data_IF_784876768435
#
_entry.id   IF_784876768435
#
_cell.length_a   1.000
_cell.length_b   1.000
_cell.length_c   1.000
_cell.angle_alpha   90.00
_cell.angle_beta   90.00
_cell.angle_gamma   90.00
#
_symmetry.space_group_name_H-M   'P 1'
#
loop_
_entity.id
_entity.type
_entity.pdbx_description
1 polymer ?
#
# COMPACT_ATOMS: atom_id res chain seq x y z
N UNK A 1 -4.54 1.85 12.43
CA UNK A 1 -4.12 1.30 11.56
C UNK A 1 -4.98 0.83 10.09
N UNK A 2 -4.90 1.40 9.29
CA UNK A 2 -5.80 1.73 8.13
C UNK A 2 -4.84 0.18 7.19
N UNK A 3 -5.49 -0.90 7.20
CA UNK A 3 -5.66 -1.91 6.17
C UNK A 3 -5.47 -3.44 6.57
N UNK A 4 -5.99 -4.19 5.96
CA UNK A 4 -6.03 -5.61 5.80
C UNK A 4 -4.48 -6.47 6.42
N UNK A 5 -4.74 -6.69 7.35
CA UNK A 5 -3.77 -7.82 8.35
C UNK A 5 -3.92 -9.31 7.25
N UNK A 6 -2.86 -9.40 6.98
CA UNK A 6 -2.69 -10.75 6.69
C UNK A 6 -0.98 -11.10 7.27
N UNK A 7 -1.65 -12.37 7.82
CA UNK A 7 -0.51 -13.58 8.12
C UNK A 7 -0.20 -14.54 6.88
N UNK A 8 1.33 -14.13 7.03
CA UNK A 8 1.87 -15.47 5.68
C UNK A 8 2.74 -16.27 6.43
N UNK A 9 2.81 -17.93 5.93
CA UNK A 9 3.50 -18.73 6.45
C UNK A 9 4.74 -18.85 5.04
N UNK A 10 5.98 -19.63 5.01
CA UNK A 10 6.31 -19.81 4.11
C UNK A 10 7.00 -21.37 4.48
N UNK A 11 6.70 -22.60 4.91
CA UNK A 11 7.07 -23.61 5.36
C UNK A 11 8.41 -24.24 3.97
N UNK A 12 9.28 -24.63 4.78
CA UNK A 12 10.80 -25.33 3.87
C UNK A 12 10.59 -26.63 4.42
N UNK A 13 10.70 -27.08 3.71
CA UNK A 13 11.54 -29.37 4.19
C UNK A 13 12.17 -29.25 2.83
N UNK A 14 13.01 -30.20 3.16
CA UNK A 14 14.15 -31.28 2.18
C UNK A 14 13.56 -32.61 2.35
N UNK A 15 13.35 -33.29 1.39
CA UNK A 15 13.29 -34.81 1.58
C UNK A 15 11.76 -35.01 2.44
N UNK A 16 10.61 -33.94 2.64
CA UNK A 16 9.78 -34.24 3.52
C UNK A 16 10.12 -34.44 5.17
N UNK A 17 11.30 -33.93 5.31
CA UNK A 17 11.37 -32.94 6.46
C UNK A 17 11.64 -31.61 6.56
N UNK A 18 11.12 -30.59 7.47
CA UNK A 18 11.45 -29.58 8.15
C UNK A 18 12.51 -29.06 8.09
N UNK A 19 13.30 -28.04 7.75
CA UNK A 19 14.58 -27.25 7.82
C UNK A 19 14.72 -26.04 8.51
N UNK A 20 15.10 -25.99 9.97
CA UNK A 20 15.65 -24.85 10.30
C UNK A 20 16.86 -24.10 9.88
N UNK A 21 16.68 -22.95 10.75
CA UNK A 21 17.64 -22.08 10.17
C UNK A 21 17.89 -21.48 8.52
N UNK A 22 16.94 -21.93 8.12
CA UNK A 22 16.94 -21.33 6.49
C UNK A 22 16.29 -19.77 6.17
N UNK A 23 17.34 -18.61 5.80
CA UNK A 23 16.94 -17.85 5.00
C UNK A 23 15.51 -17.55 4.27
N UNK A 24 14.75 -16.69 5.03
CA UNK A 24 13.54 -16.98 4.30
C UNK A 24 13.03 -14.98 4.14
N UNK A 25 13.09 -14.93 2.09
CA UNK A 25 12.78 -13.79 1.98
C UNK A 25 11.66 -13.10 1.89
N UNK A 26 10.78 -12.37 2.52
CA UNK A 26 9.53 -11.61 2.09
C UNK A 26 9.65 -10.17 1.26
N UNK A 27 8.80 -10.25 0.08
CA UNK A 27 9.14 -8.90 -0.12
C UNK A 27 7.68 -8.83 -0.74
N UNK A 28 6.68 -7.41 -0.52
CA UNK A 28 6.15 -6.80 -1.14
C UNK A 28 6.11 -5.81 -2.36
N UNK A 29 5.94 -6.18 -3.43
CA UNK A 29 6.47 -4.91 -4.08
C UNK A 29 5.71 -3.93 -4.14
N UNK A 30 4.43 -3.93 -3.43
CA UNK A 30 3.63 -2.31 -2.95
C UNK A 30 2.77 -2.55 -1.77
N UNK A 31 3.64 -1.64 -0.98
CA UNK A 31 3.07 -1.75 0.91
C UNK A 31 4.14 -1.62 1.29
N UNK A 32 3.54 -1.04 2.86
CA UNK A 32 4.97 -0.94 3.81
C UNK A 32 6.22 -1.73 3.80
N UNK A 33 7.50 -1.36 4.46
CA UNK A 33 8.35 -2.02 4.81
C UNK A 33 8.37 -3.01 5.38
N UNK A 34 7.91 -3.66 5.72
CA UNK A 34 7.93 -4.79 6.56
C UNK A 34 9.58 -5.62 6.76
N UNK A 35 9.42 -6.48 7.63
CA UNK A 35 11.01 -7.37 7.92
C UNK A 35 10.84 -8.28 7.06
N UNK A 36 11.84 -8.06 5.81
CA UNK A 36 11.67 -8.53 5.06
C UNK A 36 12.82 -10.23 4.79
N UNK A 37 13.58 -9.98 5.95
CA UNK A 37 14.01 -11.34 6.30
C UNK A 37 13.87 -11.66 7.63
N UNK A 38 13.29 -13.69 7.42
CA UNK A 38 13.33 -14.61 8.43
C UNK A 38 13.81 -15.64 8.13
N UNK A 39 14.29 -16.39 8.97
CA UNK A 39 14.60 -17.84 9.42
C UNK A 39 13.63 -18.34 9.11
N UNK A 40 13.55 -19.82 9.19
CA UNK A 40 12.65 -20.98 9.02
C UNK A 40 13.06 -21.37 11.17
N UNK A 41 11.96 -21.85 11.81
CA UNK A 41 12.21 -22.27 13.11
C UNK A 41 12.35 -23.92 12.82
N UNK A 42 12.58 -24.70 14.08
CA UNK A 42 12.56 -25.87 13.79
C UNK A 42 11.49 -26.73 13.52
N UNK A 43 9.92 -26.10 13.13
CA UNK A 43 9.21 -26.54 12.56
C UNK A 43 9.16 -26.32 10.96
N UNK A 44 10.67 -25.71 10.44
CA UNK A 44 10.38 -25.37 8.95
C UNK A 44 9.56 -23.81 8.24
N UNK A 45 8.98 -23.14 9.49
CA UNK A 45 8.14 -21.97 9.31
C UNK A 45 8.82 -20.89 9.12
N UNK A 46 9.01 -19.92 8.14
CA UNK A 46 9.40 -18.53 8.35
C UNK A 46 7.58 -17.86 8.24
N UNK A 47 7.06 -17.09 9.53
CA UNK A 47 6.06 -16.32 9.56
C UNK A 47 6.17 -14.70 9.28
N UNK A 48 5.64 -14.28 8.11
CA UNK A 48 5.48 -12.91 8.81
C UNK A 48 3.62 -12.60 9.04
N UNK A 49 3.83 -11.91 10.08
CA UNK A 49 2.26 -11.35 10.93
C UNK A 49 2.05 -9.94 10.52
N UNK A 50 1.01 -9.24 10.88
CA UNK A 50 0.29 -8.25 10.30
C UNK A 50 0.78 -7.08 9.19
N UNK A 51 0.70 -8.52 8.36
CA UNK A 51 1.90 -7.52 7.18
C UNK A 51 0.43 -7.22 6.07
N UNK A 52 0.58 -5.66 5.87
CA UNK A 52 -0.79 -4.86 5.66
C UNK A 52 0.06 -4.52 4.09
N UNK A 53 -1.30 -5.21 3.35
CA UNK A 53 -1.25 -4.88 1.84
C UNK A 53 -2.23 -3.97 1.05
N UNK A 54 -1.81 -3.06 0.18
CA UNK A 54 -2.00 -2.42 -0.57
C UNK A 54 -1.94 -2.03 -2.12
N UNK A 55 -2.65 -2.08 -3.00
CA UNK A 55 -2.33 -1.93 -4.52
C UNK A 55 -3.24 -2.76 -5.49
N UNK A 56 -3.15 -1.85 -6.76
CA UNK A 56 -3.68 -2.72 -7.64
C UNK A 56 -3.68 -4.32 -8.47
N UNK A 57 -2.06 -4.17 -7.89
CA UNK A 57 -1.66 -5.71 -7.85
C UNK A 57 -0.77 -6.08 -6.79
N UNK A 58 -1.11 -6.43 -5.86
CA UNK A 58 -0.08 -6.54 -4.77
C UNK A 58 0.26 -7.99 -4.95
N UNK A 59 1.58 -8.10 -5.47
CA UNK A 59 2.33 -9.04 -5.51
C UNK A 59 3.41 -9.33 -4.63
N UNK A 60 3.40 -10.51 -3.45
CA UNK A 60 4.10 -11.00 -2.72
C UNK A 60 5.50 -11.54 -3.37
N UNK A 61 7.15 -11.34 -3.27
CA UNK A 61 7.45 -12.32 -3.42
C UNK A 61 8.12 -12.97 -2.53
N UNK A 62 8.51 -14.56 -2.89
CA UNK A 62 8.71 -15.20 -1.09
C UNK A 62 10.07 -15.77 -2.19
N UNK A 63 11.44 -15.17 -1.07
CA UNK A 63 12.30 -16.07 -2.30
C UNK A 63 13.21 -16.55 -1.12
N UNK A 64 13.63 -18.05 -1.29
CA UNK A 64 14.36 -19.04 0.10
C UNK A 64 15.50 -19.19 -0.61
N UNK A 65 16.67 -19.12 0.48
CA UNK A 65 18.10 -19.39 0.03
C UNK A 65 18.40 -21.09 -0.28
N UNK A 66 18.24 -21.33 -1.21
CA UNK A 66 18.91 -22.96 -1.25
C UNK A 66 20.58 -23.28 -0.84
N UNK A 67 21.12 -22.04 -0.82
CA UNK A 67 22.39 -22.83 -0.13
C UNK A 67 22.09 -23.62 1.18
N UNK A 68 21.45 -22.80 2.16
CA UNK A 68 21.51 -23.88 3.27
C UNK A 68 20.13 -25.36 3.07
N UNK A 69 19.38 -25.31 1.95
CA UNK A 69 18.49 -26.28 1.69
C UNK A 69 19.91 -27.07 1.17
N UNK A 70 20.90 -27.14 0.89
CA UNK A 70 22.16 -27.73 0.05
C UNK A 70 22.63 -28.13 1.04
N UNK A 71 22.62 -28.53 2.20
CA UNK A 71 23.72 -28.98 3.21
C UNK A 71 24.75 -27.66 3.97
N UNK A 72 24.83 -26.69 3.08
CA UNK A 72 25.97 -25.84 3.20
C UNK A 72 25.36 -24.99 4.65
N UNK A 73 26.38 -25.11 5.85
CA UNK A 73 26.14 -24.11 7.48
C UNK A 73 26.12 -22.74 6.84
N UNK A 74 25.72 -22.08 7.87
CA UNK A 74 25.76 -20.90 7.65
C UNK A 74 26.99 -20.00 7.90
N UNK A 75 28.65 -20.63 7.79
CA UNK A 75 29.53 -19.87 7.95
C UNK A 75 29.95 -19.70 6.55
N UNK A 76 29.69 -21.24 5.90
CA UNK A 76 30.19 -21.36 4.62
C UNK A 76 29.35 -20.80 3.45
N UNK A 77 28.03 -20.78 4.01
CA UNK A 77 26.97 -19.44 3.17
C UNK A 77 27.37 -18.19 3.22
N UNK A 78 27.86 -17.82 4.51
CA UNK A 78 28.31 -16.71 4.55
C UNK A 78 29.59 -16.32 3.85
N UNK A 79 30.39 -17.05 3.56
CA UNK A 79 31.68 -16.95 2.74
C UNK A 79 31.58 -16.80 1.73
N UNK A 80 30.59 -17.95 1.39
CA UNK A 80 30.11 -18.31 -0.39
C UNK A 80 29.24 -16.56 -0.90
N UNK A 81 28.84 -16.32 -0.49
CA UNK A 81 28.23 -14.64 -0.37
C UNK A 81 28.90 -13.55 -0.49
N UNK A 82 30.25 -13.45 0.40
CA UNK A 82 31.30 -12.83 -0.02
C UNK A 82 31.79 -12.87 -0.87
N UNK A 83 32.73 -14.34 -1.29
CA UNK A 83 33.57 -15.02 -2.96
C UNK A 83 32.75 -14.78 -3.96
N UNK A 84 31.25 -15.48 -3.71
CA UNK A 84 30.57 -15.20 -5.24
C UNK A 84 29.30 -15.22 -4.44
N UNK A 85 28.86 -13.48 -4.55
CA UNK A 85 27.44 -12.98 -4.25
C UNK A 85 26.76 -13.10 -5.53
N UNK A 86 27.05 -12.76 -7.00
CA UNK A 86 26.30 -13.61 -8.16
C UNK A 86 26.14 -14.21 -8.01
N UNK A 87 26.43 -15.60 -7.81
CA UNK A 87 26.20 -16.96 -7.91
C UNK A 87 25.40 -17.63 -6.64
N UNK A 88 25.12 -17.74 -5.83
CA UNK A 88 24.55 -17.48 -4.44
C UNK A 88 23.09 -16.94 -4.48
N UNK A 89 23.27 -15.54 -5.16
CA UNK A 89 21.84 -14.94 -5.52
C UNK A 89 20.67 -15.34 -6.35
N UNK A 90 21.77 -16.42 -7.47
CA UNK A 90 20.76 -17.17 -8.13
C UNK A 90 20.49 -18.44 -7.59
N UNK A 91 21.04 -18.60 -6.55
CA UNK A 91 20.48 -20.10 -6.23
C UNK A 91 19.40 -19.45 -5.02
N UNK A 92 18.32 -19.21 -5.89
CA UNK A 92 17.13 -19.28 -4.72
C UNK A 92 15.76 -19.47 -5.50
N UNK A 93 15.15 -20.02 -4.36
CA UNK A 93 14.31 -20.26 -4.91
C UNK A 93 13.00 -19.29 -4.81
N UNK A 94 12.58 -18.87 -5.90
CA UNK A 94 11.27 -17.88 -6.06
C UNK A 94 10.63 -17.97 -6.59
N UNK A 95 9.20 -18.02 -5.45
CA UNK A 95 7.92 -17.71 -5.64
C UNK A 95 6.82 -16.41 -5.97
N UNK A 96 6.32 -15.93 -6.78
CA UNK A 96 5.56 -14.64 -6.62
C UNK A 96 4.36 -15.13 -6.76
N UNK A 97 3.47 -14.16 -5.43
CA UNK A 97 1.74 -14.57 -5.10
C UNK A 97 1.10 -13.67 -5.57
N UNK A 98 0.40 -13.44 -7.05
CA UNK A 98 -0.79 -12.60 -7.14
C UNK A 98 -1.46 -12.47 -6.50
N UNK A 99 -1.58 -11.10 -5.15
CA UNK A 99 -2.96 -10.95 -4.56
C UNK A 99 -4.12 -9.94 -5.25
N UNK A 100 -5.07 -10.52 -4.48
CA UNK A 100 -6.73 -9.80 -4.93
C UNK A 100 -6.02 -7.71 -4.56
N UNK A 101 -6.72 -7.53 -5.18
CA UNK A 101 -6.47 -5.80 -4.69
C UNK A 101 -7.83 -5.84 -3.60
N UNK A 102 -7.86 -4.31 -2.80
CA UNK A 102 -8.47 -4.55 -1.73
C UNK A 102 -9.72 -3.85 -2.95
N UNK A 103 -10.78 -4.30 -2.14
CA UNK A 103 -12.22 -3.47 -3.18
C UNK A 103 -12.84 -2.49 -1.97
N UNK A 104 -12.94 -1.11 -2.64
CA UNK A 104 -13.45 0.28 -2.25
C UNK A 104 -14.12 0.09 -2.30
N UNK A 105 -15.45 0.96 -1.59
CA UNK A 105 -16.44 1.83 -2.14
C UNK A 105 -16.58 2.85 -1.80
N UNK A 106 -16.57 3.92 -2.62
CA UNK A 106 -16.34 5.33 -2.63
C UNK A 106 -17.54 6.16 -2.82
N UNK A 107 -18.16 6.33 -1.79
CA UNK A 107 -19.46 7.91 -1.73
C UNK A 107 -19.20 8.86 -1.12
N UNK A 108 -20.56 9.80 -1.52
CA UNK A 108 -20.35 11.37 -1.04
C UNK A 108 -20.30 12.11 -2.26
N UNK A 109 -20.16 13.46 -1.84
CA UNK A 109 -20.48 14.23 -3.10
C UNK A 109 -20.10 14.14 -4.23
N UNK A 110 -20.36 13.70 -5.58
CA UNK A 110 -20.07 13.55 -6.73
C UNK A 110 -18.38 13.98 -6.92
N UNK A 111 -17.66 12.70 -6.46
CA UNK A 111 -15.93 12.93 -6.57
C UNK A 111 -15.25 13.75 -7.71
N UNK A 112 -15.27 14.63 -7.82
CA UNK A 112 -14.76 15.50 -9.32
C UNK A 112 -13.60 14.08 -9.86
N UNK A 113 -13.77 14.07 -10.85
CA UNK A 113 -12.98 13.24 -11.82
C UNK A 113 -11.76 12.78 -11.69
N UNK A 114 -11.19 13.60 -11.70
CA UNK A 114 -9.74 13.93 -10.73
C UNK A 114 -9.17 13.07 -9.68
N UNK A 115 -10.02 12.84 -8.85
CA UNK A 115 -9.93 12.42 -7.78
C UNK A 115 -10.37 11.17 -7.47
N UNK A 116 -11.16 10.74 -8.29
CA UNK A 116 -11.72 8.75 -8.32
C UNK A 116 -10.47 8.26 -9.24
N UNK A 117 -9.78 9.36 -10.46
CA UNK A 117 -8.80 8.69 -11.15
C UNK A 117 -7.61 8.56 -10.11
N UNK A 118 -7.37 9.66 -9.50
CA UNK A 118 -6.25 9.89 -8.36
C UNK A 118 -6.15 8.87 -7.33
N UNK A 119 -7.25 8.49 -6.67
CA UNK A 119 -7.59 7.02 -5.68
C UNK A 119 -7.30 5.94 -6.47
N UNK A 120 -8.37 5.46 -7.28
CA UNK A 120 -7.94 4.20 -7.99
C UNK A 120 -6.43 3.85 -8.74
N UNK A 121 -5.81 5.00 -9.57
CA UNK A 121 -4.69 5.30 -10.01
C UNK A 121 -3.22 5.20 -9.25
N UNK A 122 -3.61 6.04 -8.22
CA UNK A 122 -2.47 6.01 -7.22
C UNK A 122 -2.55 5.07 -5.62
N UNK A 123 -3.98 4.71 -5.14
CA UNK A 123 -3.85 3.89 -4.23
C UNK A 123 -4.17 2.43 -4.96
N UNK A 124 -3.96 1.94 -5.80
CA UNK A 124 -4.43 0.93 -6.49
C UNK A 124 -5.12 0.22 -5.89
N UNK A 125 -6.89 0.41 -6.00
CA UNK A 125 -7.42 0.41 -4.94
C UNK A 125 -8.75 0.15 -6.40
N UNK A 126 -9.86 -1.02 -5.92
CA UNK A 126 -10.72 -1.58 -7.05
C UNK A 126 -11.71 -0.58 -6.58
N UNK A 127 -12.13 0.12 -7.21
CA UNK A 127 -13.73 1.08 -6.56
C UNK A 127 -14.34 0.47 -7.30
N UNK A 128 -15.61 -0.03 -6.37
CA UNK A 128 -16.76 -0.74 -6.71
C UNK A 128 -18.01 0.30 -5.99
N UNK A 129 -19.06 0.02 -6.79
CA UNK A 129 -20.37 1.34 -6.16
C UNK A 129 -21.27 -0.15 -5.08
N UNK A 130 -20.56 -1.29 -4.80
CA UNK A 130 -21.56 -2.21 -3.96
C UNK A 130 -21.68 -2.02 -2.79
N UNK A 131 -22.47 -2.33 -1.71
CA UNK A 131 -22.33 -2.46 0.07
C UNK A 131 -21.31 -3.60 0.09
N UNK A 132 -20.76 -4.55 -0.63
CA UNK A 132 -19.89 -5.99 0.24
C UNK A 132 -18.85 -5.46 0.29
N UNK A 133 -18.02 -4.17 -0.22
CA UNK A 133 -16.79 -3.34 0.11
C UNK A 133 -16.81 -3.52 1.64
N UNK A 134 -15.65 -4.15 2.09
CA UNK A 134 -15.38 -3.98 3.55
C UNK A 134 -14.66 -2.54 3.68
N UNK A 135 -14.12 -1.88 2.95
CA UNK A 135 -13.63 -0.57 2.96
C UNK A 135 -14.90 0.35 2.16
N UNK A 136 -14.65 1.04 3.11
CA UNK A 136 -15.86 2.51 2.49
C UNK A 136 -14.67 3.83 2.85
N UNK A 137 -14.83 4.63 1.58
CA UNK A 137 -14.07 6.36 1.51
C UNK A 137 -15.37 7.13 1.84
N UNK A 138 -15.86 7.98 2.41
CA UNK A 138 -16.50 9.32 2.12
C UNK A 138 -16.23 10.03 2.14
N UNK A 139 -16.47 11.22 1.23
CA UNK A 139 -15.92 12.36 0.68
C UNK A 139 -16.22 13.64 0.84
N UNK A 140 -16.17 14.37 1.53
CA UNK A 140 -16.80 16.07 1.22
C UNK A 140 -15.88 16.81 0.75
N UNK A 141 -16.23 17.31 -0.12
CA UNK A 141 -15.89 18.82 -0.24
C UNK A 141 -16.79 19.60 -0.26
N UNK A 142 -16.33 21.20 0.90
CA UNK A 142 -17.00 22.38 1.40
C UNK A 142 -17.13 22.97 0.63
N UNK A 143 -17.84 24.08 0.43
CA UNK A 143 -18.20 24.69 -0.30
C UNK A 143 -16.86 26.05 -0.83
N UNK A 144 -16.52 26.52 -1.87
CA UNK A 144 -15.54 27.44 -2.56
C UNK A 144 -15.75 28.57 -1.82
N UNK A 145 -15.19 29.47 -1.47
CA UNK A 145 -15.03 30.68 -1.21
C UNK A 145 -13.78 31.30 -1.41
N UNK A 146 -14.67 32.46 -2.60
CA UNK A 146 -13.68 33.21 -3.50
C UNK A 146 -13.93 34.26 -3.14
N UNK A 147 -12.60 35.13 -3.51
CA UNK A 147 -12.33 36.75 -3.30
C UNK A 147 -11.08 36.97 -4.20
N UNK A 148 -11.49 38.92 -5.00
CA UNK A 148 -10.83 39.22 -5.65
C UNK A 148 -9.03 39.23 -5.04
N UNK A 149 -8.47 39.27 -5.59
CA UNK A 149 -6.83 39.55 -5.26
C UNK A 149 -6.14 39.91 -6.88
N UNK A 150 -6.31 41.55 -6.71
CA UNK A 150 -5.16 41.96 -7.71
C UNK A 150 -5.06 41.63 -9.50
N UNK A 151 -6.37 41.60 -9.70
CA UNK A 151 -7.11 41.43 -11.04
C UNK A 151 -7.46 39.70 -11.42
N UNK A 152 -7.32 39.00 -10.26
CA UNK A 152 -7.29 37.45 -10.41
C UNK A 152 -8.53 37.31 -9.40
N UNK A 153 -9.51 35.95 -9.20
CA UNK A 153 -10.23 35.34 -8.88
C UNK A 153 -9.34 33.96 -7.82
N UNK A 154 -9.62 34.24 -6.34
CA UNK A 154 -8.63 33.21 -5.28
C UNK A 154 -9.56 32.64 -4.60
N UNK A 155 -10.27 31.03 -5.05
CA UNK A 155 -10.94 30.46 -4.60
C UNK A 155 -10.22 29.80 -3.78
N UNK A 156 -10.96 29.22 -2.05
CA UNK A 156 -10.85 28.60 -1.22
C UNK A 156 -11.28 27.47 -1.03
N UNK A 157 -11.50 25.85 -0.97
CA UNK A 157 -11.92 24.77 -0.41
C UNK A 157 -11.57 24.14 0.17
N UNK A 158 -12.33 23.31 1.34
CA UNK A 158 -11.67 22.33 2.12
C UNK A 158 -12.53 21.15 1.83
N UNK A 159 -11.65 20.37 1.95
CA UNK A 159 -12.03 18.84 2.16
C UNK A 159 -12.35 17.67 2.93
N UNK A 160 -12.84 17.18 3.03
CA UNK A 160 -12.90 16.00 4.13
C UNK A 160 -13.05 14.22 3.76
N UNK A 161 -12.10 13.34 3.71
CA UNK A 161 -11.86 12.36 2.95
C UNK A 161 -12.04 11.37 5.00
N UNK A 162 -13.26 10.69 5.07
CA UNK A 162 -13.43 9.51 5.84
C UNK A 162 -12.63 8.01 5.50
N UNK A 163 -12.56 7.34 6.10
CA UNK A 163 -12.10 5.82 5.86
C UNK A 163 -12.80 5.47 7.19
N UNK A 164 -13.74 4.16 6.65
CA UNK A 164 -14.52 3.11 6.87
C UNK A 164 -14.35 1.87 6.79
N UNK A 165 -13.53 0.88 7.91
CA UNK A 165 -13.33 -0.47 7.80
C UNK A 165 -14.70 -1.03 8.45
N UNK A 166 -15.56 -2.21 7.80
CA UNK A 166 -16.45 -2.69 8.35
C UNK A 166 -17.78 -1.91 8.90
N UNK A 167 -17.58 -0.65 8.49
CA UNK A 167 -18.71 0.29 9.45
C UNK A 167 -18.29 1.59 10.10
N UNK A 168 -16.59 1.23 10.97
CA UNK A 168 -16.19 1.43 12.10
C UNK A 168 -14.89 2.54 11.17
N UNK A 169 -15.29 3.95 11.51
CA UNK A 169 -14.59 4.84 11.52
C UNK A 169 -12.94 4.87 11.77
N UNK A 170 -11.78 4.50 10.84
CA UNK A 170 -10.54 4.58 11.20
C UNK A 170 -9.39 5.81 10.84
N UNK A 171 -10.00 6.37 10.00
CA UNK A 171 -9.19 7.47 9.53
C UNK A 171 -10.55 8.82 9.51
N UNK A 172 -10.06 10.06 9.46
CA UNK A 172 -10.31 11.12 9.01
C UNK A 172 -9.48 12.02 8.73
N UNK A 173 -9.04 12.47 7.43
CA UNK A 173 -8.81 13.91 6.97
C UNK A 173 -9.03 14.57 6.72
N UNK A 174 -8.49 15.89 6.91
CA UNK A 174 -8.78 17.20 6.57
C UNK A 174 -8.01 18.15 5.66
N UNK A 175 -8.26 18.55 4.66
CA UNK A 175 -7.27 19.36 4.40
C UNK A 175 -8.22 20.69 3.47
N UNK A 176 -7.27 21.76 3.39
CA UNK A 176 -7.28 23.00 2.70
C UNK A 176 -7.09 23.34 1.30
N UNK A 177 -7.38 23.23 0.15
CA UNK A 177 -6.60 23.79 -0.94
C UNK A 177 -6.93 25.50 -1.22
N UNK A 178 -6.09 26.00 -2.33
CA UNK A 178 -6.43 27.52 -3.03
C UNK A 178 -6.16 27.33 -4.50
N UNK A 179 -6.73 28.08 -5.25
CA UNK A 179 -6.75 27.98 -6.35
C UNK A 179 -7.04 29.97 -6.69
N UNK A 180 -5.99 30.27 -8.12
CA UNK A 180 -5.68 31.70 -8.58
C UNK A 180 -6.08 31.16 -9.92
N UNK A 181 -7.18 31.54 -10.53
CA UNK A 181 -7.29 32.52 -11.64
C UNK A 181 -8.01 33.53 -12.40
N UNK A 182 -8.00 33.48 -13.53
CA UNK A 182 -9.24 34.60 -13.99
C UNK A 182 -10.89 34.82 -13.55
N UNK A 183 -11.29 33.77 -13.19
CA UNK A 183 -12.53 33.65 -12.90
C UNK A 183 -12.76 32.26 -11.85
N UNK A 184 -13.95 32.56 -11.34
CA UNK A 184 -14.42 31.45 -9.87
C UNK A 184 -14.31 30.18 -10.50
N UNK A 185 -14.92 30.41 -11.90
CA UNK A 185 -14.78 28.37 -11.77
C UNK A 185 -13.93 27.51 -12.06
N UNK A 186 -12.42 28.11 -12.81
CA UNK A 186 -11.13 28.07 -12.82
C UNK A 186 -10.51 28.18 -11.26
N UNK A 187 -11.05 28.64 -10.72
CA UNK A 187 -10.25 28.96 -9.56
C UNK A 187 -10.33 28.16 -8.41
N UNK A 188 -11.96 27.56 -8.45
CA UNK A 188 -12.27 26.60 -7.72
C UNK A 188 -11.89 25.38 -8.01
N UNK A 189 -12.08 25.10 -9.66
CA UNK A 189 -11.30 23.76 -9.94
C UNK A 189 -9.95 23.24 -9.71
N UNK A 190 -9.07 24.19 -9.54
CA UNK A 190 -7.80 24.93 -9.44
C UNK A 190 -7.80 23.94 -7.85
N UNK A 191 -8.55 24.67 -6.88
CA UNK A 191 -8.35 24.69 -5.30
C UNK A 191 -8.81 22.89 -5.23
N UNK A 192 -9.59 22.47 -5.78
CA UNK A 192 -10.31 21.41 -5.65
C UNK A 192 -9.41 20.15 -5.68
N UNK A 193 -8.55 20.38 -7.55
CA UNK A 193 -7.16 19.30 -7.73
C UNK A 193 -6.59 19.61 -6.50
N UNK A 194 -6.01 20.67 -5.81
CA UNK A 194 -5.04 20.58 -4.83
C UNK A 194 -5.51 19.77 -3.42
N UNK A 195 -6.88 20.27 -3.50
CA UNK A 195 -7.42 19.83 -1.88
C UNK A 195 -7.40 18.07 -2.69
N UNK A 196 -7.71 17.09 -3.53
CA UNK A 196 -7.95 16.16 -3.98
C UNK A 196 -6.46 15.06 -3.89
N UNK A 197 -4.95 16.08 -4.53
CA UNK A 197 -4.07 15.30 -4.27
C UNK A 197 -3.44 15.32 -3.03
N UNK A 198 -4.08 16.54 -2.35
CA UNK A 198 -3.11 16.22 -0.59
C UNK A 198 -4.16 14.69 0.18
N UNK A 199 -5.28 14.65 -0.07
CA UNK A 199 -6.35 13.91 0.52
C UNK A 199 -5.47 12.49 0.06
N UNK A 200 -5.21 12.38 -1.01
CA UNK A 200 -4.59 10.64 -1.90
C UNK A 200 -3.04 11.05 -0.76
N UNK A 201 -2.61 11.73 -0.82
CA UNK A 201 -1.02 12.18 -0.50
C UNK A 201 -1.24 11.59 1.41
N UNK A 202 -1.83 12.11 2.30
CA UNK A 202 -2.32 11.86 3.71
C UNK A 202 -3.19 10.58 3.66
N UNK A 203 -3.36 10.14 2.72
CA UNK A 203 -4.20 8.45 2.83
C UNK A 203 -3.03 7.93 2.89
N UNK A 204 -2.35 7.89 1.43
CA UNK A 204 -1.21 7.39 1.98
C UNK A 204 -0.04 6.80 2.75
N UNK A 205 -0.11 8.23 3.63
CA UNK A 205 0.74 8.17 4.81
C UNK A 205 0.22 7.89 5.72
N UNK A 206 -0.97 7.85 6.14
CA UNK A 206 -1.89 6.92 7.22
C UNK A 206 -2.44 5.48 6.67
N UNK A 207 -2.07 5.16 5.63
CA UNK A 207 -2.01 3.65 5.17
C UNK A 207 -0.79 2.89 5.66
N UNK A 208 0.16 3.81 5.55
CA UNK A 208 2.08 2.90 6.05
C UNK A 208 1.94 3.08 7.52
N UNK A 209 1.55 3.93 8.14
CA UNK A 209 1.39 3.71 9.76
C UNK A 209 0.45 3.02 10.20
#
# INVERSE_FOLDING_TARGET
AVGTAMTMSADVSADGEPVDGVPVRFKLRMGPRSPSHLVTTRAGVARVRDWRIWGRSPSLVIAVDMATLAGVDQTENSWLRMKHPGVVARLRLQMTLNLQPIRVRLSGSEPPAALREGLSKKLGMDLVDDSSAPWHLELALGDARCKDLSMRRTCKVSGQLIVRERGAERVRLEVRGRGTQTDDDAATEQAEKRVGKRLVKDLRQALSR
#
